data_IF_024653087272
#
_entry.id   IF_024653087272
#
_cell.length_a   1.000
_cell.length_b   1.000
_cell.length_c   1.000
_cell.angle_alpha   90.00
_cell.angle_beta   90.00
_cell.angle_gamma   90.00
#
_symmetry.space_group_name_H-M   'P 1'
#
loop_
_entity.id
_entity.type
_entity.pdbx_description
1 polymer ?
#
# COMPACT_ATOMS: atom_id res chain seq x y z
N UNK A 1 -0.80 29.94 -29.13
CA UNK A 1 -1.31 28.41 -28.81
C UNK A 1 0.06 27.45 -28.31
N UNK A 2 -0.81 27.54 -26.74
CA UNK A 2 0.38 26.39 -26.02
C UNK A 2 0.09 25.20 -26.38
N UNK A 3 1.37 24.02 -26.82
CA UNK A 3 1.17 22.53 -27.18
C UNK A 3 0.93 22.09 -25.94
N UNK A 4 -0.34 21.10 -25.56
CA UNK A 4 -0.46 20.12 -24.45
C UNK A 4 0.32 18.89 -24.69
N UNK A 5 1.05 18.93 -24.03
CA UNK A 5 2.00 17.41 -24.08
C UNK A 5 1.06 16.44 -23.78
N UNK A 6 0.37 15.47 -24.93
CA UNK A 6 -0.15 14.39 -24.75
C UNK A 6 0.80 13.36 -23.98
N UNK A 7 0.93 13.58 -23.00
CA UNK A 7 1.37 11.97 -21.98
C UNK A 7 0.65 11.08 -22.50
N UNK A 8 0.85 9.85 -23.51
CA UNK A 8 0.46 8.72 -23.68
C UNK A 8 0.32 7.50 -22.24
N UNK A 9 -0.86 7.65 -22.21
CA UNK A 9 -1.30 6.36 -21.24
C UNK A 9 -1.02 5.24 -21.06
N UNK A 10 -0.41 4.66 -19.83
CA UNK A 10 -0.03 3.09 -19.98
C UNK A 10 -0.65 2.47 -18.97
N UNK A 11 -0.98 1.24 -19.02
CA UNK A 11 -2.07 0.55 -18.49
C UNK A 11 -0.39 -0.77 -18.27
N UNK A 12 -0.13 -1.20 -16.62
CA UNK A 12 0.83 -1.67 -16.19
C UNK A 12 0.08 -3.31 -15.11
N UNK A 13 0.78 -4.56 -16.07
CA UNK A 13 0.11 -5.81 -14.93
C UNK A 13 1.45 -5.79 -14.10
N UNK A 14 1.35 -6.17 -12.55
CA UNK A 14 2.36 -6.33 -11.54
C UNK A 14 2.03 -8.17 -11.29
N UNK A 15 3.11 -8.67 -11.60
CA UNK A 15 3.06 -9.96 -11.15
C UNK A 15 4.14 -10.54 -9.79
N UNK A 16 4.00 -10.61 -8.52
CA UNK A 16 4.90 -10.34 -7.24
C UNK A 16 4.37 -12.07 -6.40
N UNK A 17 5.53 -12.13 -5.20
CA UNK A 17 5.08 -13.00 -4.64
C UNK A 17 3.91 -12.55 -3.56
N UNK A 18 3.30 -13.44 -3.22
CA UNK A 18 2.36 -13.56 -2.02
C UNK A 18 3.21 -13.94 -0.72
N UNK A 19 2.62 -13.33 0.30
CA UNK A 19 3.30 -13.68 1.94
C UNK A 19 3.50 -15.48 2.16
N UNK A 20 4.47 -15.83 2.56
CA UNK A 20 4.97 -16.86 2.46
C UNK A 20 5.02 -17.12 4.17
N UNK A 21 5.05 -18.56 4.90
CA UNK A 21 5.50 -19.09 6.01
C UNK A 21 5.78 -20.10 6.04
N UNK A 22 6.97 -19.96 6.20
CA UNK A 22 7.69 -21.64 6.85
C UNK A 22 7.34 -22.19 8.30
N UNK A 23 8.14 -23.55 8.31
CA UNK A 23 8.44 -23.87 9.58
C UNK A 23 9.57 -23.23 9.67
N UNK A 24 10.64 -22.69 8.94
CA UNK A 24 12.04 -21.58 9.22
C UNK A 24 11.88 -20.60 8.07
N UNK A 25 11.63 -19.64 8.15
CA UNK A 25 11.77 -18.54 7.46
C UNK A 25 13.27 -18.37 6.84
N UNK A 26 13.56 -17.85 6.24
CA UNK A 26 14.84 -17.53 5.78
C UNK A 26 15.10 -15.95 5.56
N UNK A 27 15.85 -15.24 5.27
CA UNK A 27 16.22 -14.22 5.47
C UNK A 27 15.53 -13.68 4.15
N UNK A 28 15.43 -14.42 2.90
CA UNK A 28 14.00 -14.66 1.60
C UNK A 28 12.96 -13.92 1.71
N UNK A 29 12.53 -15.30 2.83
CA UNK A 29 10.43 -14.99 3.32
C UNK A 29 10.84 -13.58 4.02
N UNK A 30 12.07 -13.33 4.84
CA UNK A 30 11.66 -11.89 5.36
C UNK A 30 11.38 -10.85 4.42
N UNK A 31 12.28 -10.42 3.66
CA UNK A 31 12.28 -9.79 2.31
C UNK A 31 10.98 -9.79 1.35
N UNK A 32 10.52 -10.82 1.12
CA UNK A 32 8.82 -10.71 0.58
C UNK A 32 7.82 -10.63 1.23
N UNK A 33 8.34 -10.68 2.62
CA UNK A 33 6.81 -10.80 3.81
C UNK A 33 7.02 -8.97 3.83
N UNK A 34 8.43 -8.78 4.43
CA UNK A 34 8.02 -7.19 4.07
C UNK A 34 7.88 -6.94 3.17
N UNK A 35 8.14 -7.04 1.51
CA UNK A 35 7.40 -5.95 0.36
C UNK A 35 6.12 -6.07 0.20
N UNK A 36 5.38 -7.61 1.05
CA UNK A 36 4.36 -7.53 1.11
C UNK A 36 3.26 -6.71 2.17
N UNK A 37 4.25 -6.37 3.19
CA UNK A 37 3.38 -5.20 4.29
C UNK A 37 3.68 -4.12 3.69
N UNK A 38 4.55 -3.72 2.87
CA UNK A 38 4.52 -2.06 2.41
C UNK A 38 3.54 -2.26 1.21
N UNK A 39 3.30 -3.26 0.30
CA UNK A 39 2.15 -3.36 -0.35
C UNK A 39 1.01 -3.54 0.31
N UNK A 40 0.39 -4.04 1.09
CA UNK A 40 -0.25 -3.56 2.11
C UNK A 40 -0.89 -2.38 2.39
N UNK A 41 0.49 -1.78 3.05
CA UNK A 41 0.36 0.07 3.69
C UNK A 41 0.01 0.68 1.93
N UNK A 42 0.13 0.78 0.82
CA UNK A 42 -0.29 1.39 0.12
C UNK A 42 -1.44 1.17 -0.28
N UNK A 43 -1.54 -0.15 -0.06
CA UNK A 43 -3.64 -0.74 -0.15
C UNK A 43 -4.24 0.03 0.37
N UNK A 44 -4.53 -0.05 1.63
CA UNK A 44 -4.76 0.93 2.56
C UNK A 44 -5.35 2.11 2.28
N UNK A 45 -4.05 2.68 2.08
CA UNK A 45 -3.73 4.52 2.08
C UNK A 45 -5.08 4.56 0.48
N UNK A 46 -4.30 3.94 -0.63
CA UNK A 46 -5.60 3.74 -1.93
C UNK A 46 -6.97 3.62 -1.48
N UNK A 47 -7.39 2.80 -1.10
CA UNK A 47 -8.92 2.26 -0.71
C UNK A 47 -9.60 3.68 0.31
N UNK A 48 -8.81 3.04 1.44
CA UNK A 48 -9.51 4.71 2.06
C UNK A 48 -9.57 5.57 1.53
N UNK A 49 -8.56 6.64 0.54
CA UNK A 49 -9.07 7.52 -0.09
C UNK A 49 -9.48 7.83 -0.91
N UNK A 50 -10.09 6.93 -2.31
CA UNK A 50 -10.91 6.23 -2.92
C UNK A 50 -12.22 6.29 -2.53
N UNK A 51 -13.02 5.48 -1.35
CA UNK A 51 -14.07 5.64 -0.60
C UNK A 51 -13.89 7.13 -0.07
N UNK A 52 -13.36 7.67 0.53
CA UNK A 52 -13.60 8.81 0.97
C UNK A 52 -13.98 10.01 -0.28
N UNK A 53 -13.30 9.85 -1.18
CA UNK A 53 -13.59 10.62 -2.47
C UNK A 53 -14.63 9.66 -3.26
N UNK A 54 -15.32 9.15 -3.33
CA UNK A 54 -16.60 8.76 -3.85
C UNK A 54 -17.93 8.87 -2.89
N UNK A 55 -17.73 8.95 -1.40
CA UNK A 55 -18.62 9.16 -0.61
C UNK A 55 -18.82 11.09 -0.52
N UNK A 56 -17.71 11.91 -0.59
CA UNK A 56 -18.05 12.72 -0.91
C UNK A 56 -18.61 13.56 -2.57
N UNK A 57 -17.93 12.53 -3.69
CA UNK A 57 -18.76 12.75 -4.53
C UNK A 57 -20.26 12.58 -4.54
N UNK A 58 -20.73 11.42 -3.79
CA UNK A 58 -22.31 10.89 -3.65
C UNK A 58 -23.01 12.13 -2.80
N UNK A 59 -22.10 13.06 -2.08
CA UNK A 59 -22.86 13.69 -0.75
C UNK A 59 -22.90 13.18 0.75
N UNK A 60 -22.37 11.84 0.71
CA UNK A 60 -22.60 10.76 1.66
C UNK A 60 -21.73 12.00 3.12
N UNK A 61 -22.01 11.45 4.11
CA UNK A 61 -21.09 11.67 5.64
C UNK A 61 -20.24 10.71 5.62
N UNK A 62 -19.01 11.17 6.00
CA UNK A 62 -17.91 10.28 5.73
C UNK A 62 -18.13 9.35 7.45
N UNK A 63 -18.43 8.13 7.61
CA UNK A 63 -17.96 7.37 9.03
C UNK A 63 -16.12 6.98 9.22
N UNK A 64 -16.22 7.38 10.38
CA UNK A 64 -14.37 6.98 10.25
C UNK A 64 -14.32 5.40 10.52
N UNK A 65 -13.75 4.75 9.73
CA UNK A 65 -13.61 2.83 10.10
C UNK A 65 -12.59 2.59 11.02
N UNK A 66 -12.69 1.51 11.81
CA UNK A 66 -11.90 1.21 12.45
C UNK A 66 -11.11 0.09 11.86
N UNK A 67 -9.63 0.08 11.69
CA UNK A 67 -8.70 -0.63 10.95
C UNK A 67 -7.24 -0.67 11.47
N UNK A 68 -6.92 -2.17 11.36
CA UNK A 68 -5.57 -2.10 11.95
C UNK A 68 -4.35 -1.16 10.53
N UNK A 69 -3.48 -0.02 11.57
CA UNK A 69 -2.93 0.45 10.43
C UNK A 69 -1.04 -0.02 10.29
N UNK A 70 -1.20 -0.79 9.47
CA UNK A 70 0.43 -1.93 9.83
C UNK A 70 1.70 -1.23 9.34
N UNK A 71 1.68 0.64 9.31
CA UNK A 71 2.62 1.39 9.13
C UNK A 71 3.91 1.09 10.29
N UNK A 72 3.13 0.51 11.53
CA UNK A 72 3.91 -0.07 12.28
C UNK A 72 4.78 -0.99 12.28
N UNK A 73 4.35 -1.69 11.70
CA UNK A 73 5.44 -2.96 11.14
C UNK A 73 6.50 -2.69 10.27
N UNK A 74 6.05 -2.03 9.28
CA UNK A 74 7.10 -0.78 8.15
C UNK A 74 8.00 -0.15 8.50
N UNK A 75 7.73 0.53 9.81
CA UNK A 75 8.60 0.98 10.83
C UNK A 75 9.20 1.14 11.62
N UNK A 76 8.99 -0.46 12.22
CA UNK A 76 9.60 -1.42 12.86
C UNK A 76 11.16 -1.80 12.05
N UNK A 77 10.78 -2.01 10.92
CA UNK A 77 11.77 -3.12 10.03
C UNK A 77 12.30 -1.71 9.02
N UNK A 78 12.26 -0.49 9.09
CA UNK A 78 12.88 0.19 8.53
C UNK A 78 13.71 1.74 9.63
N UNK A 79 12.96 1.40 11.29
CA UNK A 79 13.80 2.66 11.31
C UNK A 79 14.99 2.20 11.50
N UNK A 80 15.89 2.95 10.83
CA UNK A 80 17.25 3.53 11.67
C UNK A 80 17.94 3.72 13.00
N UNK A 81 18.62 2.62 13.27
CA UNK A 81 18.66 2.20 14.89
C UNK A 81 18.02 2.81 15.84
N UNK A 82 17.72 1.56 16.81
CA UNK A 82 18.16 1.43 17.88
C UNK A 82 18.73 1.06 19.10
N UNK A 83 19.85 0.95 18.34
CA UNK A 83 21.44 -0.03 18.74
C UNK A 83 22.55 0.88 17.95
#
# INVERSE_FOLDING_TARGET
PKQKDSRDSVIGILDIYGFEIFPKNSFEQFCINFCNEKLQQLFIQLTLKSEQEEYLREGIEWVPVEYFNNIIICDLIEERHRG
#
